data_IF_397653929133
#
_entry.id   IF_397653929133
#
_cell.length_a   1.000
_cell.length_b   1.000
_cell.length_c   1.000
_cell.angle_alpha   90.00
_cell.angle_beta   90.00
_cell.angle_gamma   90.00
#
_symmetry.space_group_name_H-M   'P 1'
#
loop_
_entity.id
_entity.type
_entity.pdbx_description
1 polymer ?
#
# COMPACT_ATOMS: atom_id res chain seq x y z
N UNK A 1 -5.09 -24.34 30.87
CA UNK A 1 -4.94 -23.68 29.65
C UNK A 1 -3.82 -23.09 29.37
N UNK A 2 -2.75 -23.60 28.91
CA UNK A 2 -0.99 -23.55 28.96
C UNK A 2 -1.23 -22.56 27.69
N UNK A 3 -0.89 -21.24 28.08
CA UNK A 3 -0.66 -20.12 27.12
C UNK A 3 1.10 -20.46 26.90
N UNK A 4 1.50 -20.82 25.82
CA UNK A 4 2.69 -20.84 25.01
C UNK A 4 3.02 -19.15 25.07
N UNK A 5 4.14 -18.66 26.23
CA UNK A 5 4.12 -17.53 26.87
C UNK A 5 5.67 -16.72 25.26
N UNK A 6 6.33 -18.12 24.86
CA UNK A 6 7.06 -17.77 23.68
C UNK A 6 7.00 -18.23 22.56
N UNK A 7 6.02 -17.95 22.06
CA UNK A 7 5.99 -18.90 20.23
C UNK A 7 6.10 -17.78 19.85
N UNK A 8 7.54 -17.74 18.81
CA UNK A 8 7.80 -16.54 18.30
C UNK A 8 7.46 -17.53 16.69
N UNK A 9 6.67 -16.67 15.74
CA UNK A 9 6.57 -16.82 14.14
C UNK A 9 7.64 -16.79 13.73
N UNK A 10 8.07 -17.63 12.53
CA UNK A 10 9.52 -16.85 11.89
C UNK A 10 8.98 -17.37 10.36
N UNK A 11 9.36 -16.39 9.63
CA UNK A 11 8.86 -16.54 7.93
C UNK A 11 10.36 -16.65 7.58
N UNK A 12 10.44 -17.72 6.89
CA UNK A 12 11.39 -18.46 6.31
C UNK A 12 11.85 -17.73 4.85
N UNK A 13 10.47 -17.55 4.26
CA UNK A 13 10.86 -17.12 2.64
C UNK A 13 11.53 -14.93 2.84
N UNK A 14 10.75 -14.71 3.79
CA UNK A 14 10.59 -13.13 3.97
C UNK A 14 11.58 -12.94 5.44
N UNK A 15 11.73 -13.87 5.84
CA UNK A 15 13.32 -13.44 7.45
C UNK A 15 13.08 -12.62 8.05
N UNK A 16 11.51 -12.62 9.00
CA UNK A 16 10.77 -11.56 9.93
C UNK A 16 10.06 -12.30 10.63
N UNK A 17 10.79 -11.67 11.76
CA UNK A 17 10.35 -13.01 13.35
C UNK A 17 9.82 -11.56 13.97
N UNK A 18 8.36 -12.35 14.63
CA UNK A 18 7.19 -11.85 15.23
C UNK A 18 7.65 -11.82 16.98
N UNK A 19 8.42 -10.85 17.20
CA UNK A 19 9.02 -10.54 18.45
C UNK A 19 7.93 -10.51 19.64
N UNK A 20 7.17 -10.36 19.51
CA UNK A 20 6.09 -9.90 20.72
C UNK A 20 4.98 -10.92 20.43
N UNK A 21 4.98 -12.17 21.80
CA UNK A 21 4.28 -13.29 21.65
C UNK A 21 2.76 -13.17 21.42
N UNK A 22 1.75 -13.92 21.04
CA UNK A 22 0.64 -14.20 20.57
C UNK A 22 -0.73 -14.01 21.91
N UNK A 23 -0.08 -13.30 23.01
CA UNK A 23 -1.11 -13.53 23.95
C UNK A 23 -2.41 -12.85 23.86
N UNK A 24 -2.39 -12.36 22.85
CA UNK A 24 -3.84 -11.26 22.70
C UNK A 24 -4.38 -11.44 20.94
N UNK A 25 -3.88 -12.23 20.31
CA UNK A 25 -4.57 -12.76 18.63
C UNK A 25 -4.67 -14.54 18.30
N UNK A 26 -5.55 -14.44 17.84
CA UNK A 26 -6.06 -15.64 17.42
C UNK A 26 -5.10 -15.88 16.61
N UNK A 27 -5.29 -17.53 16.69
CA UNK A 27 -4.51 -18.06 14.94
C UNK A 27 -4.98 -17.36 13.84
N UNK A 28 -7.01 -17.78 13.71
CA UNK A 28 -7.36 -16.86 12.70
C UNK A 28 -6.97 -15.12 12.17
N UNK A 29 -6.79 -14.47 13.96
CA UNK A 29 -6.30 -13.22 13.74
C UNK A 29 -5.13 -12.94 12.67
N UNK A 30 -4.01 -13.88 12.71
CA UNK A 30 -2.99 -13.43 12.73
C UNK A 30 -2.75 -13.89 11.19
N UNK A 31 -3.29 -14.90 10.63
CA UNK A 31 -4.03 -15.44 9.01
C UNK A 31 -4.54 -14.21 8.29
N UNK A 32 -5.81 -14.38 8.76
CA UNK A 32 -6.32 -12.95 8.07
C UNK A 32 -5.74 -11.63 8.40
N UNK A 33 -4.99 -11.13 9.07
CA UNK A 33 -4.85 -10.16 9.37
C UNK A 33 -3.25 -10.00 8.15
N UNK A 34 -2.37 -11.42 8.19
CA UNK A 34 -1.00 -11.18 7.49
C UNK A 34 -1.72 -11.58 6.15
N UNK A 35 -2.30 -12.30 5.81
CA UNK A 35 -2.33 -12.81 4.05
C UNK A 35 -2.99 -11.57 3.66
N UNK A 36 -4.30 -11.04 4.38
CA UNK A 36 -4.58 -9.79 3.97
C UNK A 36 -4.29 -8.57 3.95
N UNK A 37 -3.02 -8.51 4.18
CA UNK A 37 -2.39 -7.15 4.74
C UNK A 37 -1.07 -7.14 3.46
N UNK A 38 -0.63 -8.83 3.25
CA UNK A 38 0.20 -8.41 2.05
C UNK A 38 -0.80 -8.78 0.39
N UNK A 39 -2.04 -8.94 0.41
CA UNK A 39 -2.96 -8.82 -0.81
C UNK A 39 -3.59 -7.11 -0.66
N UNK A 40 -3.47 -6.79 0.04
CA UNK A 40 -3.58 -4.93 -0.15
C UNK A 40 -2.27 -4.12 -0.52
N UNK A 41 -1.62 -4.63 0.22
CA UNK A 41 -0.33 -3.84 -0.25
C UNK A 41 0.58 -4.52 -1.56
N UNK A 42 -0.02 -5.64 -2.28
CA UNK A 42 0.29 -5.63 -3.59
C UNK A 42 -0.68 -5.12 -4.43
N UNK A 43 -1.86 -4.84 -4.02
CA UNK A 43 -2.97 -3.90 -4.57
C UNK A 43 -2.87 -2.37 -4.97
N UNK A 44 -2.36 -1.67 -3.43
CA UNK A 44 -2.12 -0.41 -3.48
C UNK A 44 -0.50 -0.45 -4.41
N UNK A 45 0.39 -1.50 -4.61
CA UNK A 45 1.50 -1.31 -5.53
C UNK A 45 1.16 -1.23 -6.92
N UNK A 46 0.09 -2.04 -7.27
CA UNK A 46 -0.22 -1.74 -8.36
C UNK A 46 -0.85 -0.78 -9.06
N UNK A 47 -2.09 -0.13 -8.23
CA UNK A 47 -2.60 1.14 -8.24
C UNK A 47 -1.74 2.18 -8.43
N UNK A 48 -0.82 2.46 -7.23
CA UNK A 48 0.24 3.14 -7.42
C UNK A 48 1.21 3.19 -8.68
N UNK A 49 1.50 1.77 -9.12
CA UNK A 49 2.41 1.44 -10.61
C UNK A 49 1.26 2.13 -11.38
N UNK A 50 0.05 2.10 -11.37
CA UNK A 50 -0.56 2.89 -12.85
C UNK A 50 -0.52 3.68 -12.80
N UNK A 51 -0.72 4.68 -11.32
CA UNK A 51 -0.85 6.05 -11.44
C UNK A 51 0.58 6.90 -11.75
N UNK A 52 1.77 6.13 -11.89
CA UNK A 52 2.81 6.36 -11.98
C UNK A 52 2.97 6.45 -13.18
N UNK A 53 2.32 5.30 -14.02
CA UNK A 53 2.53 5.76 -16.06
C UNK A 53 1.54 6.39 -16.45
N UNK A 54 0.85 6.91 -15.41
CA UNK A 54 -0.75 8.01 -16.40
C UNK A 54 -0.09 9.20 -16.03
N UNK A 55 0.53 9.88 -14.83
CA UNK A 55 0.76 10.96 -14.69
C UNK A 55 2.59 11.24 -15.44
N UNK A 56 2.91 10.37 -15.87
CA UNK A 56 4.27 10.42 -17.10
C UNK A 56 3.45 10.83 -18.36
N UNK A 57 2.51 9.81 -18.15
CA UNK A 57 2.07 9.66 -19.91
C UNK A 57 1.54 11.75 -20.53
N UNK A 58 2.12 11.34 -21.91
CA UNK A 58 2.00 12.75 -22.49
C UNK A 58 0.46 12.39 -23.27
N UNK A 59 -0.21 13.92 -23.07
CA UNK A 59 -1.85 13.61 -24.20
C UNK A 59 -2.57 12.29 -23.37
N UNK A 60 -2.90 12.94 -22.55
CA UNK A 60 -3.98 11.84 -21.65
C UNK A 60 -5.34 11.96 -22.48
N UNK A 61 -5.92 10.99 -22.63
CA UNK A 61 -7.39 11.07 -23.10
C UNK A 61 -8.34 11.63 -21.31
N UNK A 62 -9.37 11.68 -21.95
CA UNK A 62 -10.40 11.90 -20.62
C UNK A 62 -10.80 10.64 -19.92
N UNK A 63 -10.93 10.04 -20.37
CA UNK A 63 -10.71 8.87 -19.22
C UNK A 63 -9.79 8.76 -18.44
N UNK A 64 -8.53 8.48 -19.20
CA UNK A 64 -7.19 8.33 -18.34
C UNK A 64 -7.21 9.71 -17.00
N UNK A 65 -7.76 10.53 -17.44
CA UNK A 65 -7.90 12.11 -16.35
C UNK A 65 -8.72 11.43 -15.07
N UNK A 66 -10.49 10.70 -15.38
CA UNK A 66 -10.82 10.00 -14.45
C UNK A 66 -10.03 9.05 -14.05
N UNK A 67 -9.62 7.48 -14.91
CA UNK A 67 -8.71 6.74 -14.08
C UNK A 67 -7.53 7.54 -13.02
N UNK A 68 -6.88 8.56 -13.52
CA UNK A 68 -6.34 9.43 -12.25
C UNK A 68 -7.34 9.90 -11.08
N UNK A 69 -8.18 10.68 -11.34
CA UNK A 69 -8.97 11.10 -10.16
C UNK A 69 -9.10 9.66 -9.31
N UNK A 70 -9.26 8.75 -9.66
CA UNK A 70 -10.03 7.35 -9.04
C UNK A 70 -8.87 7.14 -8.30
N UNK A 71 -7.66 6.96 -8.95
CA UNK A 71 -6.37 6.55 -8.06
C UNK A 71 -5.72 7.28 -7.25
N UNK A 72 -6.09 8.85 -7.23
CA UNK A 72 -5.80 9.85 -6.77
C UNK A 72 -6.23 9.67 -5.01
N UNK A 73 -8.12 9.28 -5.56
CA UNK A 73 -8.82 8.91 -3.73
C UNK A 73 -8.41 7.76 -2.92
N UNK A 74 -8.39 7.02 -4.24
CA UNK A 74 -7.88 5.45 -3.34
C UNK A 74 -6.38 5.58 -2.82
N UNK A 75 -5.55 6.37 -3.67
CA UNK A 75 -4.02 6.69 -2.46
C UNK A 75 -4.45 7.74 -1.14
N UNK A 76 -5.29 8.41 -1.19
CA UNK A 76 -5.34 9.32 -0.33
C UNK A 76 -6.34 8.49 1.29
N UNK A 77 -7.04 7.62 0.86
CA UNK A 77 -8.31 6.73 1.86
C UNK A 77 -6.86 5.62 2.32
N UNK A 78 -5.63 5.37 2.05
CA UNK A 78 -4.93 4.36 2.52
C UNK A 78 -4.68 4.84 3.81
N UNK A 79 -4.63 3.82 5.13
CA UNK A 79 -4.06 4.07 6.40
C UNK A 79 -2.49 4.09 6.60
N UNK A 80 -2.25 4.79 7.27
CA UNK A 80 -0.86 5.32 7.56
C UNK A 80 0.78 3.86 7.75
N UNK A 81 0.04 3.15 8.20
CA UNK A 81 0.80 1.89 8.49
C UNK A 81 1.35 1.20 6.76
N UNK A 82 0.28 1.42 5.92
CA UNK A 82 0.52 0.97 4.28
C UNK A 82 1.45 1.86 3.50
N UNK A 83 1.01 3.67 3.70
CA UNK A 83 1.33 4.15 3.04
C UNK A 83 2.98 4.61 3.37
N UNK A 84 4.06 3.78 4.46
CA UNK A 84 5.00 4.00 5.04
C UNK A 84 6.32 4.26 3.56
N UNK A 85 6.07 2.91 2.42
CA UNK A 85 6.57 3.31 1.55
C UNK A 85 6.84 3.91 0.21
N UNK A 86 5.00 4.60 -0.06
CA UNK A 86 5.21 5.24 -1.01
C UNK A 86 4.27 6.61 -0.87
N UNK A 87 4.10 7.69 0.36
CA UNK A 87 3.85 9.02 0.51
C UNK A 87 4.74 9.77 0.24
N UNK A 88 5.86 10.13 -0.09
CA UNK A 88 6.88 10.55 -0.31
C UNK A 88 6.81 10.75 -1.97
N UNK A 89 7.09 9.69 -2.37
CA UNK A 89 7.21 9.75 -3.70
C UNK A 89 6.11 9.68 -4.57
N UNK A 90 4.36 9.64 -4.10
CA UNK A 90 3.26 9.98 -4.66
C UNK A 90 3.19 11.47 -4.70
N UNK A 91 3.54 12.31 -3.35
CA UNK A 91 3.10 13.63 -3.05
C UNK A 91 4.19 14.41 -4.31
N UNK A 92 5.28 13.80 -4.20
CA UNK A 92 6.31 14.67 -5.50
C UNK A 92 5.66 14.45 -6.80
N UNK A 93 4.82 13.07 -6.99
CA UNK A 93 4.76 13.07 -8.54
C UNK A 93 3.18 14.00 -8.55
N UNK A 94 2.08 13.57 -7.80
CA UNK A 94 1.43 14.56 -7.62
C UNK A 94 1.56 16.35 -7.94
N UNK A 95 2.39 16.63 -7.41
CA UNK A 95 3.23 17.90 -7.90
C UNK A 95 3.66 18.23 -8.96
N UNK A 96 4.56 17.33 -9.29
CA UNK A 96 5.06 17.03 -11.00
C UNK A 96 3.75 17.10 -11.93
N UNK A 97 2.95 16.43 -11.75
CA UNK A 97 1.40 16.26 -12.29
C UNK A 97 0.51 17.40 -12.27
N UNK A 98 0.31 18.02 -11.52
CA UNK A 98 0.08 19.31 -11.59
C UNK A 98 0.41 20.61 -11.80
N UNK A 99 2.01 20.96 -11.82
CA UNK A 99 2.66 21.81 -11.93
C UNK A 99 2.19 22.08 -13.84
N UNK A 100 2.33 20.35 -14.19
CA UNK A 100 2.68 20.13 -15.87
C UNK A 100 1.36 20.30 -15.91
N UNK A 101 0.35 20.05 -15.65
CA UNK A 101 -0.89 20.43 -16.39
C UNK A 101 -1.52 21.80 -16.55
N UNK A 102 -1.16 22.75 -15.02
CA UNK A 102 -1.09 24.13 -15.26
C UNK A 102 -0.51 25.09 -16.02
N UNK A 103 0.40 24.29 -16.84
CA UNK A 103 1.46 24.82 -17.65
C UNK A 103 0.95 24.43 -19.25
N UNK A 104 -0.16 23.65 -19.32
CA UNK A 104 -0.58 22.75 -20.28
C UNK A 104 -1.50 23.69 -21.43
#
# INVERSE_FOLDING_TARGET
MNSLENAVIYDLENKIMAGDGLSNVTYEGVVEGYFRADTLSERLREKFNRYKQLVKKRGLSDDEYEEIMGLELYLEEIPDYLSIGISAEYQKLKLEFRNREEHR
#
